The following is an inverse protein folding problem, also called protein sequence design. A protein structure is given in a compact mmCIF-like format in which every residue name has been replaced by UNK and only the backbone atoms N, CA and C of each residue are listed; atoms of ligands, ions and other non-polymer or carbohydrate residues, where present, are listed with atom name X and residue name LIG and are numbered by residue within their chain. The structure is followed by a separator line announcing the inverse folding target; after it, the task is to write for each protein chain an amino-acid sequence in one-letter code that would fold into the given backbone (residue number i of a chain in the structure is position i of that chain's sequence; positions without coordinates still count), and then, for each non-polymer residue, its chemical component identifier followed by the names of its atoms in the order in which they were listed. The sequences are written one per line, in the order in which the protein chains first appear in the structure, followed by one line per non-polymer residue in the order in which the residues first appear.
data_IF_756624905541
#
_entry.id   IF_756624905541
#
_cell.length_a   1.000
_cell.length_b   1.000
_cell.length_c   1.000
_cell.angle_alpha   90.00
_cell.angle_beta   90.00
_cell.angle_gamma   90.00
#
_symmetry.space_group_name_H-M   'P 1'
#
loop_
_entity.id
_entity.type
_entity.pdbx_description
1 polymer ?
#
# COMPACT_ATOMS: atom_id res chain seq x y z
N UNK A 1 29.39 21.68 -14.08
CA UNK A 1 28.99 23.22 -14.00
C UNK A 1 27.30 23.24 -13.43
N UNK A 2 27.02 21.95 -14.51
CA UNK A 2 25.00 22.21 -14.05
C UNK A 2 24.92 21.08 -12.87
N UNK A 3 25.93 20.20 -12.05
CA UNK A 3 25.52 19.58 -10.63
C UNK A 3 25.76 21.04 -9.37
N UNK A 4 26.82 21.26 -9.57
CA UNK A 4 27.06 22.85 -8.72
C UNK A 4 26.16 23.62 -8.61
N UNK A 5 25.73 24.35 -9.95
CA UNK A 5 23.97 25.04 -9.94
C UNK A 5 22.88 24.36 -9.60
N UNK A 6 22.93 23.06 -9.49
CA UNK A 6 21.33 22.04 -9.40
C UNK A 6 21.97 22.39 -7.61
N UNK A 7 23.06 22.24 -6.78
CA UNK A 7 23.29 21.91 -5.83
C UNK A 7 23.21 23.18 -5.13
N UNK A 8 23.11 24.44 -5.60
CA UNK A 8 23.58 25.91 -5.17
C UNK A 8 21.71 25.86 -4.69
N UNK A 9 20.76 25.73 -5.23
CA UNK A 9 19.34 25.52 -4.78
C UNK A 9 19.42 25.07 -2.58
N UNK A 10 20.14 24.35 -2.51
CA UNK A 10 20.10 23.49 -1.46
C UNK A 10 21.40 24.14 -0.28
N UNK A 11 22.08 24.50 -0.98
CA UNK A 11 23.47 25.06 -0.43
C UNK A 11 23.73 26.20 -0.62
N UNK A 12 23.23 27.33 -0.60
CA UNK A 12 23.69 28.86 -1.26
C UNK A 12 24.66 28.95 -1.27
N UNK A 13 25.35 29.15 0.07
CA UNK A 13 26.98 29.18 0.21
C UNK A 13 28.31 28.66 -1.49
N UNK A 14 27.59 27.60 -1.93
CA UNK A 14 28.25 27.14 -2.95
C UNK A 14 28.26 28.11 -4.03
N UNK A 15 28.32 29.71 -4.06
CA UNK A 15 28.36 30.54 -4.88
C UNK A 15 29.46 31.25 -4.96
N UNK A 16 29.87 31.13 -3.17
CA UNK A 16 30.90 32.15 -3.44
C UNK A 16 32.32 31.15 -2.84
N UNK A 17 31.72 29.82 -2.41
CA UNK A 17 32.61 29.25 -2.22
C UNK A 17 33.47 28.04 -3.15
N UNK A 18 32.74 28.07 -4.11
CA UNK A 18 33.44 27.25 -5.63
C UNK A 18 33.88 28.02 -6.23
N UNK A 19 34.96 27.73 -7.40
CA UNK A 19 35.88 27.74 -8.00
C UNK A 19 36.02 27.02 -9.05
N UNK A 20 36.00 27.38 -9.96
CA UNK A 20 36.32 26.35 -11.48
C UNK A 20 37.81 26.60 -12.16
N UNK A 21 38.52 25.31 -12.15
CA UNK A 21 39.48 25.10 -12.96
C UNK A 21 39.54 24.86 -14.07
N UNK A 22 40.41 24.21 -14.66
CA UNK A 22 40.44 24.55 -16.59
C UNK A 22 39.71 22.33 -16.35
N UNK A 23 40.46 21.94 -15.37
CA UNK A 23 39.68 20.47 -15.51
C UNK A 23 39.37 20.12 -14.39
N UNK A 24 39.18 20.51 -12.58
CA UNK A 24 38.94 20.31 -11.79
C UNK A 24 38.21 21.39 -11.14
N UNK A 25 37.20 21.22 -9.95
CA UNK A 25 36.44 22.20 -9.15
C UNK A 25 37.52 22.31 -7.39
N UNK A 26 37.25 23.79 -7.43
CA UNK A 26 38.22 23.47 -6.29
C UNK A 26 36.97 24.38 -5.21
N UNK A 27 37.13 23.47 -4.04
CA UNK A 27 36.36 23.78 -3.26
C UNK A 27 36.83 24.94 -1.86
N UNK A 28 36.24 25.85 -1.81
CA UNK A 28 37.65 26.76 -0.72
C UNK A 28 37.33 26.08 1.00
N UNK A 29 36.75 25.86 1.64
CA UNK A 29 36.07 25.16 2.54
C UNK A 29 35.83 23.88 2.60
N UNK A 30 36.39 23.35 4.05
CA UNK A 30 35.84 21.46 3.91
C UNK A 30 34.70 21.63 3.99
N UNK A 31 33.81 22.77 5.03
CA UNK A 31 32.36 22.24 5.21
C UNK A 31 31.25 22.76 4.04
N UNK A 32 31.90 23.45 3.11
CA UNK A 32 30.99 23.48 2.23
C UNK A 32 31.54 22.13 1.30
N UNK A 33 31.94 21.06 1.61
CA UNK A 33 32.62 19.99 0.78
C UNK A 33 31.81 19.30 1.60
N UNK A 34 31.81 18.76 3.11
CA UNK A 34 30.65 17.97 3.78
C UNK A 34 29.21 18.25 3.56
N UNK A 35 28.54 19.47 3.38
CA UNK A 35 27.55 19.80 2.65
C UNK A 35 26.83 19.22 1.57
N UNK A 36 28.51 18.97 0.45
CA UNK A 36 28.03 18.49 -0.84
C UNK A 36 27.52 17.20 -0.18
N UNK A 37 28.90 15.83 0.10
CA UNK A 37 28.21 14.83 0.32
C UNK A 37 27.02 14.26 1.40
N UNK A 38 26.68 15.49 2.00
CA UNK A 38 25.15 15.26 2.83
C UNK A 38 24.06 15.46 1.95
N UNK A 39 24.35 16.58 0.88
CA UNK A 39 23.13 16.57 -0.06
C UNK A 39 23.12 15.60 -0.70
N UNK A 40 24.58 14.65 -1.25
CA UNK A 40 24.59 13.33 -2.09
C UNK A 40 23.54 12.00 -1.06
N UNK A 41 24.15 12.34 -0.13
CA UNK A 41 23.71 10.94 0.84
C UNK A 41 22.12 11.01 0.88
N UNK A 42 21.56 12.11 1.03
CA UNK A 42 20.09 12.69 1.17
C UNK A 42 19.33 12.12 0.04
N UNK A 43 20.11 12.59 -1.53
CA UNK A 43 19.52 12.57 -2.78
C UNK A 43 20.05 10.91 -3.20
N UNK A 44 20.85 10.72 -2.42
CA UNK A 44 20.77 8.90 -2.93
C UNK A 44 19.72 8.20 -2.22
N UNK A 45 19.23 8.69 -1.37
CA UNK A 45 17.87 7.85 -0.82
C UNK A 45 16.48 8.27 -0.99
N UNK A 46 16.68 8.96 -1.79
CA UNK A 46 15.52 9.80 -2.78
C UNK A 46 15.68 8.80 -3.77
N UNK A 47 16.78 8.50 -4.23
CA UNK A 47 16.97 7.63 -5.79
C UNK A 47 16.90 6.31 -5.16
N UNK A 48 17.19 5.16 -4.51
CA UNK A 48 16.71 4.59 -3.61
C UNK A 48 15.54 4.17 -3.67
N UNK A 49 14.67 5.21 -2.41
CA UNK A 49 13.26 5.35 -2.46
C UNK A 49 12.46 5.47 -4.28
N UNK A 50 13.20 5.78 -4.99
CA UNK A 50 12.27 5.75 -6.17
C UNK A 50 11.97 4.49 -6.69
N UNK A 51 13.53 4.16 -7.02
CA UNK A 51 13.81 2.61 -7.35
C UNK A 51 12.99 1.75 -6.63
N UNK A 52 12.82 1.67 -5.66
CA UNK A 52 11.75 0.47 -4.69
C UNK A 52 10.61 1.23 -5.00
N UNK A 53 10.21 2.34 -5.06
CA UNK A 53 8.61 2.55 -5.29
C UNK A 53 8.01 1.88 -6.63
N UNK A 54 9.18 2.17 -7.63
CA UNK A 54 9.15 2.14 -9.18
C UNK A 54 8.99 0.33 -9.03
N UNK A 55 9.55 -0.59 -8.35
CA UNK A 55 9.74 -2.16 -7.85
C UNK A 55 8.18 -2.69 -7.80
N UNK A 56 7.68 -2.13 -5.81
CA UNK A 56 7.01 -2.58 -5.51
C UNK A 56 5.85 -2.11 -6.58
N UNK A 57 5.44 -0.82 -6.91
CA UNK A 57 4.60 -0.83 -8.23
C UNK A 57 4.49 -1.42 -8.95
N UNK A 58 5.60 -2.25 -9.79
CA UNK A 58 5.85 -2.74 -11.18
C UNK A 58 5.19 -4.10 -10.66
N UNK A 59 5.98 -4.77 -9.28
CA UNK A 59 5.51 -6.36 -8.83
C UNK A 59 4.19 -6.51 -8.42
N UNK A 60 3.62 -5.20 -8.04
CA UNK A 60 1.99 -5.47 -7.32
C UNK A 60 1.03 -4.95 -8.02
N UNK A 61 1.25 -4.58 -9.86
CA UNK A 61 0.83 -4.17 -10.82
C UNK A 61 -0.39 -5.61 -11.04
N UNK A 62 1.06 -6.89 -11.66
CA UNK A 62 0.59 -7.99 -12.15
C UNK A 62 -0.43 -8.62 -11.27
N UNK A 63 -0.83 -8.68 -10.03
CA UNK A 63 -1.65 -9.09 -9.40
C UNK A 63 -3.04 -8.04 -9.37
N UNK A 64 -2.76 -6.29 -9.27
CA UNK A 64 -3.96 -5.81 -9.37
C UNK A 64 -4.75 -5.92 -10.48
N UNK A 65 -3.66 -5.57 -11.98
CA UNK A 65 -4.54 -6.49 -13.45
C UNK A 65 -4.96 -7.50 -12.74
N UNK A 66 -4.69 -8.36 -12.32
CA UNK A 66 -5.19 -9.94 -12.31
C UNK A 66 -6.85 -9.59 -11.75
N UNK A 67 -6.89 -8.76 -10.63
CA UNK A 67 -7.79 -8.54 -9.83
C UNK A 67 -8.73 -7.38 -10.54
N UNK A 68 -8.21 -7.12 -11.27
CA UNK A 68 -9.45 -6.07 -12.14
C UNK A 68 -9.78 -6.66 -13.72
N UNK A 69 -9.27 -8.16 -14.06
CA UNK A 69 -9.73 -8.45 -14.60
C UNK A 69 -10.52 -9.34 -14.61
N UNK A 70 -10.85 -9.96 -13.02
CA UNK A 70 -11.85 -11.33 -12.92
C UNK A 70 -12.76 -10.27 -11.93
N UNK A 71 -12.65 -8.90 -11.51
CA UNK A 71 -13.73 -8.51 -10.76
C UNK A 71 -14.95 -7.71 -12.19
N UNK A 72 -14.19 -7.68 -13.47
CA UNK A 72 -14.94 -7.11 -15.28
C UNK A 72 -15.66 -8.42 -14.80
N UNK A 73 -15.36 -9.62 -15.04
CA UNK A 73 -16.22 -10.72 -15.30
C UNK A 73 -16.99 -10.50 -14.33
N UNK A 74 -16.93 -10.71 -13.06
CA UNK A 74 -17.77 -10.41 -12.06
C UNK A 74 -19.32 -9.63 -12.22
N UNK A 75 -18.69 -8.31 -12.76
CA UNK A 75 -19.90 -7.02 -13.22
C UNK A 75 -20.55 -7.81 -14.55
N UNK A 76 -19.64 -8.59 -15.52
CA UNK A 76 -20.61 -9.17 -16.76
C UNK A 76 -21.36 -9.50 -16.34
N UNK A 77 -20.74 -11.28 -15.29
CA UNK A 77 -21.85 -11.82 -15.13
C UNK A 77 -23.24 -11.39 -14.27
N UNK A 78 -23.44 -10.52 -13.56
CA UNK A 78 -24.17 -9.98 -12.81
C UNK A 78 -24.92 -8.81 -13.44
N UNK A 79 -24.89 -8.28 -14.58
CA UNK A 79 -24.84 -6.99 -15.23
C UNK A 79 -24.79 -5.78 -14.52
N UNK A 80 -23.89 -5.67 -13.76
CA UNK A 80 -23.69 -4.33 -13.59
C UNK A 80 -22.85 -3.37 -14.65
N UNK A 81 -23.80 -2.38 -14.55
CA UNK A 81 -23.33 -0.96 -15.18
C UNK A 81 -21.91 -0.69 -15.41
N UNK A 82 -21.38 -0.32 -15.82
CA UNK A 82 -20.09 0.48 -16.05
C UNK A 82 -19.89 2.14 -16.90
N UNK A 83 -19.26 2.71 -15.76
CA UNK A 83 -18.74 3.73 -15.92
C UNK A 83 -17.34 3.76 -16.71
N UNK A 84 -17.36 4.77 -17.53
CA UNK A 84 -15.52 4.81 -18.19
C UNK A 84 -14.77 4.91 -17.66
N UNK A 85 -14.77 6.09 -16.61
CA UNK A 85 -13.65 6.23 -15.66
C UNK A 85 -13.22 5.05 -15.04
N UNK A 86 -14.49 4.30 -14.24
CA UNK A 86 -14.11 2.35 -14.10
C UNK A 86 -13.46 1.67 -14.59
N UNK A 87 -13.41 1.83 -15.86
CA UNK A 87 -12.78 1.06 -16.67
C UNK A 87 -11.58 0.96 -17.67
N UNK A 88 -10.96 2.42 -17.51
CA UNK A 88 -9.84 2.99 -18.11
C UNK A 88 -9.04 3.09 -16.49
N UNK A 89 -9.04 3.21 -15.75
CA UNK A 89 -8.79 3.19 -14.74
C UNK A 89 -7.80 2.35 -14.07
N UNK A 90 -6.62 2.40 -13.64
CA UNK A 90 -5.20 1.32 -13.59
C UNK A 90 -5.54 1.94 -11.96
N UNK A 91 -5.72 0.41 -11.15
CA UNK A 91 -5.10 0.49 -9.61
C UNK A 91 -4.07 0.86 -8.99
N UNK A 92 -3.89 1.90 -8.11
CA UNK A 92 -3.03 2.08 -7.95
C UNK A 92 -2.62 2.33 -6.17
N UNK A 93 -3.46 1.61 -5.60
CA UNK A 93 -3.67 1.36 -4.05
C UNK A 93 -4.02 3.15 -3.49
N UNK A 94 -2.58 4.26 -3.63
CA UNK A 94 -2.61 5.26 -2.91
C UNK A 94 -2.84 6.53 -3.75
N UNK A 95 -3.81 6.74 -3.87
CA UNK A 95 -4.33 8.09 -4.19
C UNK A 95 -4.25 9.07 -3.71
N UNK A 96 -3.99 9.32 -2.10
CA UNK A 96 -3.84 10.41 -1.76
C UNK A 96 -2.84 11.70 -1.96
N UNK A 97 -3.08 12.63 -2.65
CA UNK A 97 -1.66 13.20 -3.37
C UNK A 97 -1.29 14.63 -1.99
N UNK A 98 -2.08 14.96 -1.33
CA UNK A 98 -1.65 15.88 -0.56
C UNK A 98 -1.05 15.36 0.44
N UNK A 99 0.30 16.23 0.60
CA UNK A 99 1.30 15.91 1.52
C UNK A 99 1.07 15.74 2.97
N UNK A 100 0.24 17.49 3.37
CA UNK A 100 -0.22 16.85 4.38
C UNK A 100 -1.56 16.61 5.56
N UNK A 101 -2.04 16.20 4.36
CA UNK A 101 -3.13 15.23 4.47
C UNK A 101 -2.65 13.75 4.45
N UNK A 102 -1.57 13.29 3.66
CA UNK A 102 -1.23 11.86 3.70
C UNK A 102 -0.23 12.00 5.05
N UNK A 103 0.63 12.87 5.44
CA UNK A 103 1.52 13.00 6.68
C UNK A 103 0.57 12.70 8.20
N UNK A 104 -0.94 13.51 7.99
CA UNK A 104 -1.88 13.11 9.21
C UNK A 104 -2.95 12.18 9.46
N UNK A 105 -3.17 11.49 7.77
CA UNK A 105 -3.44 10.14 7.77
C UNK A 105 -2.40 9.03 8.90
N UNK A 106 -0.87 8.96 7.99
CA UNK A 106 -0.19 8.21 8.85
C UNK A 106 0.55 8.53 10.36
N UNK A 107 -0.05 10.16 10.59
CA UNK A 107 0.06 9.98 12.17
C UNK A 107 -1.45 8.66 12.67
N UNK A 108 -2.49 8.92 12.32
CA UNK A 108 -3.38 8.33 12.96
C UNK A 108 -3.14 6.71 12.92
N UNK A 109 -2.75 6.18 11.85
CA UNK A 109 -2.16 4.69 11.46
C UNK A 109 -1.27 4.48 12.67
N UNK A 110 0.05 5.34 12.72
CA UNK A 110 0.70 5.08 13.66
C UNK A 110 0.38 5.24 14.76
N UNK A 111 -0.71 6.24 15.67
CA UNK A 111 -1.20 5.99 16.82
C UNK A 111 -2.00 4.35 17.05
N UNK A 112 -2.02 4.04 15.91
CA UNK A 112 -2.78 2.90 16.50
C UNK A 112 -1.97 0.95 15.89
N UNK A 113 -0.83 1.67 15.84
CA UNK A 113 0.45 1.12 15.59
C UNK A 113 0.16 0.40 14.58
N UNK A 114 -0.79 0.37 13.44
CA UNK A 114 -0.25 -0.17 12.00
C UNK A 114 0.40 0.27 11.13
N UNK A 115 1.11 -0.84 10.36
CA UNK A 115 2.54 -0.72 9.59
C UNK A 115 1.55 0.03 8.27
N UNK A 116 2.56 1.23 8.51
CA UNK A 116 2.16 1.91 7.18
C UNK A 116 2.99 1.56 6.01
N UNK A 117 3.93 0.26 5.80
CA UNK A 117 4.20 -0.08 4.57
C UNK A 117 3.27 -1.18 3.76
N UNK A 118 1.79 -1.43 4.65
CA UNK A 118 0.79 -2.34 4.10
C UNK A 118 -0.05 -1.93 3.79
N UNK A 119 -0.23 -0.19 3.48
CA UNK A 119 -1.25 0.18 2.90
C UNK A 119 -1.89 -0.13 1.61
N UNK A 120 -3.53 -0.91 1.86
CA UNK A 120 -3.66 -1.53 0.82
C UNK A 120 -4.50 -0.37 0.28
N UNK A 121 -5.20 0.18 0.55
CA UNK A 121 -6.00 1.44 -0.16
C UNK A 121 -6.37 2.96 0.59
N UNK A 122 -5.65 3.84 -0.26
CA UNK A 122 -6.16 5.27 0.63
C UNK A 122 -6.27 6.09 -0.96
N UNK A 123 -7.78 6.62 -0.37
CA UNK A 123 -8.26 8.26 -0.94
C UNK A 123 -9.08 9.03 -0.61
N UNK A 124 -9.47 9.65 -1.37
CA UNK A 124 -10.82 10.61 -0.54
C UNK A 124 -12.07 10.26 -1.27
N UNK A 125 -13.02 10.23 -0.61
CA UNK A 125 -14.73 9.28 -0.76
C UNK A 125 -15.45 10.40 -0.14
N UNK A 126 -16.44 10.01 -0.91
CA UNK A 126 -17.79 10.74 -0.26
C UNK A 126 -19.03 9.92 0.32
N UNK A 127 -19.14 9.97 1.43
CA UNK A 127 -20.16 9.67 2.17
C UNK A 127 -21.34 9.84 2.00
N UNK A 128 -22.41 8.92 2.05
CA UNK A 128 -24.35 9.22 2.04
C UNK A 128 -24.41 9.25 3.75
N UNK A 129 -25.12 11.30 4.16
CA UNK A 129 -25.18 11.42 5.33
C UNK A 129 -26.38 10.57 5.64
N UNK A 130 -26.71 10.91 7.14
CA UNK A 130 -28.14 10.89 7.96
C UNK A 130 -29.09 11.07 7.09
N UNK A 131 -29.29 12.77 6.25
CA UNK A 131 -29.86 12.91 5.99
C UNK A 131 -30.21 12.96 4.05
N UNK A 132 -29.22 12.00 3.87
CA UNK A 132 -29.48 11.50 2.05
C UNK A 132 -28.40 12.44 1.27
N UNK A 133 -27.73 13.29 1.91
CA UNK A 133 -27.14 14.23 1.19
C UNK A 133 -25.61 13.52 0.90
N UNK A 134 -24.74 13.47 0.11
CA UNK A 134 -23.32 13.54 -0.37
C UNK A 134 -22.62 14.32 0.27
N UNK A 135 -21.81 14.28 1.84
CA UNK A 135 -20.66 14.47 2.01
C UNK A 135 -19.38 14.29 1.18
N UNK A 136 -18.23 15.19 0.89
CA UNK A 136 -17.31 15.15 0.55
C UNK A 136 -16.56 15.19 1.64
N UNK A 137 -15.21 15.21 1.09
CA UNK A 137 -13.75 15.15 2.48
C UNK A 137 -13.58 14.69 3.24
N UNK A 138 -14.35 12.86 3.10
CA UNK A 138 -14.32 11.69 4.00
C UNK A 138 -12.93 11.03 2.83
N UNK A 139 -12.23 10.16 4.19
CA UNK A 139 -10.86 9.37 3.04
C UNK A 139 -10.91 8.30 3.90
N UNK A 140 -11.32 7.50 3.13
CA UNK A 140 -11.16 5.67 3.10
C UNK A 140 -9.54 5.40 3.36
N UNK A 141 -9.06 4.61 4.01
CA UNK A 141 -7.94 4.08 4.20
C UNK A 141 -7.63 2.97 4.96
N UNK A 142 -7.30 2.25 3.54
CA UNK A 142 -7.72 0.17 3.83
C UNK A 142 -5.89 0.13 4.39
N UNK A 143 -5.97 -0.42 5.72
CA UNK A 143 -4.47 -1.62 5.73
C UNK A 143 -4.76 -2.73 5.95
N UNK A 144 -3.61 -3.49 5.94
CA UNK A 144 -3.51 -5.33 6.24
C UNK A 144 -4.44 -5.66 7.29
N UNK A 145 -4.84 -4.67 8.64
CA UNK A 145 -5.23 -5.07 9.66
C UNK A 145 -6.23 -4.53 10.09
N UNK A 146 -7.12 -3.01 9.54
CA UNK A 146 -8.00 -2.20 9.71
C UNK A 146 -8.34 -1.62 8.33
N UNK A 147 -9.68 -0.88 8.82
CA UNK A 147 -10.17 0.03 7.88
C UNK A 147 -10.43 1.54 8.76
N UNK A 148 -9.76 2.48 8.24
CA UNK A 148 -10.46 3.73 8.81
C UNK A 148 -11.64 4.79 7.84
N UNK A 149 -12.03 5.19 8.28
CA UNK A 149 -13.04 6.12 7.76
C UNK A 149 -12.34 7.92 8.50
N UNK A 150 -11.80 8.11 8.06
CA UNK A 150 -11.48 9.74 8.24
C UNK A 150 -12.04 10.83 8.12
N UNK A 151 -12.31 12.21 8.51
CA UNK A 151 -12.79 13.27 7.93
C UNK A 151 -12.00 14.29 8.07
N UNK A 152 -11.74 15.10 7.12
CA UNK A 152 -11.12 15.91 6.54
C UNK A 152 -12.14 17.49 7.63
N UNK A 153 -10.70 18.26 7.55
CA UNK A 153 -11.42 19.49 8.40
C UNK A 153 -10.40 20.65 7.89
N UNK A 154 -11.17 21.94 7.65
CA UNK A 154 -10.88 23.02 6.94
C UNK A 154 -10.04 23.37 8.24
N UNK A 155 -8.83 24.14 9.07
CA UNK A 155 -8.46 24.56 10.06
C UNK A 155 -8.98 26.05 10.26
N UNK A 156 -9.29 26.20 8.81
CA UNK A 156 -9.77 27.80 8.96
C UNK A 156 -11.16 28.19 9.27
N UNK A 157 -11.71 26.91 9.05
CA UNK A 157 -13.37 27.18 9.78
C UNK A 157 -13.35 27.23 11.34
N UNK A 158 -12.53 27.21 11.99
CA UNK A 158 -12.42 27.79 13.35
C UNK A 158 -12.16 29.33 13.65
N UNK A 159 -13.70 29.78 13.82
CA UNK A 159 -13.88 31.07 14.15
C UNK A 159 -13.65 31.53 15.36
N UNK A 160 -13.03 30.45 16.06
CA UNK A 160 -12.81 31.14 17.69
C UNK A 160 -11.29 31.29 17.58
N UNK A 161 -11.13 32.66 18.18
CA UNK A 161 -9.17 32.25 18.35
C UNK A 161 -8.48 31.81 19.63
N UNK A 162 -9.78 31.41 20.28
CA UNK A 162 -9.09 30.62 21.48
C UNK A 162 -9.67 29.26 21.74
N UNK A 163 -10.13 29.08 20.50
CA UNK A 163 -10.34 27.35 20.42
C UNK A 163 -8.78 26.49 19.77
N UNK A 164 -8.88 25.53 20.13
CA UNK A 164 -8.53 24.13 19.83
C UNK A 164 -7.84 24.34 18.29
N UNK A 165 -7.36 24.44 17.42
CA UNK A 165 -7.57 24.35 15.95
C UNK A 165 -7.92 22.71 15.89
N UNK A 166 -9.06 22.20 15.19
CA UNK A 166 -9.16 20.43 15.18
C UNK A 166 -8.22 20.14 13.74
N UNK A 167 -7.11 18.96 14.20
CA UNK A 167 -6.66 18.21 13.42
C UNK A 167 -6.96 18.11 12.19
N UNK A 168 -5.95 18.63 10.49
CA UNK A 168 -6.75 18.41 9.34
C UNK A 168 -7.27 17.85 9.07
N UNK A 169 -6.96 16.46 9.93
CA UNK A 169 -7.78 14.83 9.68
C UNK A 169 -8.43 14.25 10.76
N UNK A 170 -9.55 14.27 11.25
CA UNK A 170 -10.17 13.38 12.19
C UNK A 170 -10.71 11.69 11.78
N UNK A 171 -10.63 10.86 12.50
CA UNK A 171 -10.66 9.52 12.86
C UNK A 171 -11.91 9.91 13.04
N UNK A 172 -13.08 9.06 12.56
CA UNK A 172 -14.27 8.64 13.02
C UNK A 172 -14.78 7.78 13.02
N UNK A 173 -14.06 6.46 12.48
CA UNK A 173 -14.54 5.21 12.70
C UNK A 173 -12.94 3.92 12.30
N UNK A 174 -12.38 3.34 13.08
CA UNK A 174 -11.97 2.61 12.35
C UNK A 174 -12.35 0.96 12.97
N UNK A 175 -12.77 -0.04 12.14
CA UNK A 175 -12.67 -0.88 12.18
C UNK A 175 -11.78 -2.38 11.89
N UNK A 176 -11.63 -3.20 12.58
CA UNK A 176 -10.70 -4.33 12.16
C UNK A 176 -11.29 -4.59 10.79
N UNK A 177 -10.41 -5.02 9.92
CA UNK A 177 -10.67 -5.20 8.65
C UNK A 177 -11.82 -6.71 8.49
N UNK A 178 -11.57 -7.91 9.80
CA UNK A 178 -12.55 -8.65 9.73
C UNK A 178 -14.27 -8.52 10.04
N UNK A 179 -14.45 -7.24 10.67
CA UNK A 179 -15.60 -6.68 10.77
C UNK A 179 -16.31 -6.25 9.84
N UNK A 180 -15.93 -6.29 8.44
CA UNK A 180 -16.73 -6.23 7.20
C UNK A 180 -17.21 -7.27 6.62
N UNK A 181 -18.35 -7.11 6.37
CA UNK A 181 -19.18 -8.90 5.85
C UNK A 181 -19.55 -9.09 4.70
N UNK A 182 -19.55 -7.89 4.05
CA UNK A 182 -19.65 -8.06 2.45
C UNK A 182 -19.67 -6.75 1.99
N UNK A 183 -19.80 -6.26 0.44
CA UNK A 183 -20.08 -5.10 -0.11
C UNK A 183 -21.25 -5.37 -0.86
N UNK A 184 -21.96 -4.61 -0.55
CA UNK A 184 -23.56 -4.84 -1.41
C UNK A 184 -23.31 -3.37 -2.78
N UNK A 185 -23.39 -3.40 -4.01
CA UNK A 185 -23.34 -2.21 -5.27
C UNK A 185 -24.98 -2.22 -5.81
N UNK A 186 -25.08 -1.44 -6.06
CA UNK A 186 -25.80 -0.84 -7.42
C UNK A 186 -26.05 -1.73 -8.32
N UNK A 187 -26.50 -2.42 -9.31
CA UNK A 187 -26.16 -2.85 -10.93
C UNK A 187 -26.31 -1.83 -11.96
N UNK A 188 -26.16 -0.70 -11.40
CA UNK A 188 -26.09 0.05 -12.24
C UNK A 188 -24.88 1.54 -12.45
N UNK A 189 -24.87 2.27 -13.38
CA UNK A 189 -23.19 2.64 -13.84
C UNK A 189 -22.87 4.08 -13.05
N UNK A 190 -22.86 3.49 -11.83
CA UNK A 190 -22.64 4.86 -10.53
C UNK A 190 -21.68 4.69 -9.86
N UNK A 191 -20.79 5.51 -9.02
CA UNK A 191 -19.81 5.70 -7.92
C UNK A 191 -19.71 4.65 -6.82
N UNK A 192 -21.48 4.48 -6.19
CA UNK A 192 -21.78 3.81 -5.25
C UNK A 192 -21.22 3.05 -4.81
N UNK A 193 -21.02 1.94 -3.04
CA UNK A 193 -20.75 1.24 -3.01
C UNK A 193 -21.32 1.24 -1.07
N UNK A 194 -21.95 0.11 -0.43
CA UNK A 194 -22.25 -0.17 0.86
C UNK A 194 -20.97 -1.33 1.24
N UNK A 195 -20.58 -0.90 2.50
CA UNK A 195 -20.12 -1.57 3.54
C UNK A 195 -20.45 -2.20 4.00
N UNK A 196 -21.42 -3.29 4.41
CA UNK A 196 -21.92 -4.04 5.29
C UNK A 196 -20.65 -4.46 6.65
N UNK A 197 -21.24 -4.03 8.00
CA UNK A 197 -19.90 -3.98 8.89
C UNK A 197 -20.72 -4.66 9.85
N UNK A 198 -19.88 -5.75 10.79
CA UNK A 198 -21.01 -6.03 12.35
C UNK A 198 -20.91 -5.02 13.21
N UNK A 199 -22.31 -4.99 13.49
CA UNK A 199 -22.76 -3.87 14.68
C UNK A 199 -22.23 -4.00 15.57
N UNK A 200 -21.07 -3.30 16.71
CA UNK A 200 -20.97 -3.19 17.89
C UNK A 200 -21.87 -3.12 18.81
N UNK A 201 -22.09 -3.54 19.86
CA UNK A 201 -23.42 -4.29 21.20
C UNK A 201 -23.26 -2.49 21.22
N UNK A 202 -23.90 -1.82 22.15
CA UNK A 202 -24.13 -0.53 22.99
C UNK A 202 -23.40 -1.43 24.61
N UNK A 203 -22.82 -0.45 24.98
CA UNK A 203 -22.23 -0.84 26.18
C UNK A 203 -23.32 -0.30 27.17
N UNK A 204 -23.66 -0.91 28.37
CA UNK A 204 -24.51 -0.61 29.04
C UNK A 204 -23.73 0.76 30.07
N UNK A 205 -22.20 0.40 30.27
CA UNK A 205 -21.66 1.37 31.20
C UNK A 205 -20.39 1.95 30.75
N UNK A 206 -19.58 2.96 30.81
CA UNK A 206 -18.26 3.12 30.44
C UNK A 206 -17.30 2.23 31.15
N UNK A 207 -16.47 1.73 30.26
CA UNK A 207 -15.50 1.01 30.56
C UNK A 207 -14.61 1.91 31.44
N UNK A 208 -14.38 1.72 32.38
CA UNK A 208 -13.25 2.76 33.09
C UNK A 208 -11.71 1.85 33.74
N UNK A 209 -11.83 0.53 32.90
CA UNK A 209 -10.98 -0.37 33.35
C UNK A 209 -9.25 -0.20 32.95
N UNK A 210 -9.08 1.20 32.45
CA UNK A 210 -7.72 1.63 32.01
C UNK A 210 -7.69 3.01 32.76
N UNK A 211 -8.33 3.53 33.70
CA UNK A 211 -8.27 4.50 34.46
C UNK A 211 -7.13 4.54 35.50
N UNK A 212 -6.16 5.60 35.56
CA UNK A 212 -5.14 5.62 36.40
C UNK A 212 -6.30 6.53 37.92
N UNK A 213 -5.83 5.97 39.09
CA UNK A 213 -6.18 5.96 40.30
C UNK A 213 -5.67 7.80 40.28
N UNK A 214 -6.57 8.50 40.95
CA UNK A 214 -5.93 9.86 41.02
C UNK A 214 -4.71 10.23 42.00
N UNK A 215 -4.18 8.99 42.97
CA UNK A 215 -3.28 8.71 43.41
C UNK A 215 -1.51 8.43 42.39
N UNK A 216 -2.25 7.88 41.46
CA UNK A 216 -1.53 7.49 40.40
C UNK A 216 -0.16 9.14 40.12
N UNK A 217 -0.67 9.85 40.13
CA UNK A 217 0.34 11.07 39.99
C UNK A 217 -0.01 12.21 40.73
N UNK A 218 0.76 12.97 41.47
CA UNK A 218 0.45 14.30 41.59
C UNK A 218 0.31 15.70 40.69
N UNK A 219 0.65 15.01 39.57
CA UNK A 219 1.00 16.36 38.69
C UNK A 219 0.01 16.09 37.32
N UNK A 220 -0.36 17.14 36.37
CA UNK A 220 -0.75 16.82 34.88
C UNK A 220 0.37 15.94 34.23
N UNK A 221 -0.15 15.06 33.03
CA UNK A 221 0.64 13.81 32.43
C UNK A 221 0.91 14.44 31.66
N UNK A 222 0.73 15.43 30.88
CA UNK A 222 0.97 16.62 29.37
C UNK A 222 1.95 17.57 30.29
N UNK A 223 1.14 18.26 31.13
CA UNK A 223 1.92 19.66 31.13
C UNK A 223 2.78 19.85 32.79
N UNK A 224 2.79 18.87 33.35
CA UNK A 224 3.77 18.46 34.78
C UNK A 224 3.24 19.90 35.80
N UNK A 225 2.02 20.37 35.50
CA UNK A 225 1.23 21.14 36.86
C UNK A 225 1.13 20.29 37.92
N UNK A 226 1.52 20.92 39.19
CA UNK A 226 1.30 20.14 40.39
C UNK A 226 -0.56 20.43 40.46
N UNK A 227 -0.83 19.26 40.86
CA UNK A 227 -2.33 19.49 41.08
C UNK A 227 -2.86 19.87 42.69
N UNK A 228 -3.82 20.94 42.72
CA UNK A 228 -4.08 21.62 43.97
C UNK A 228 -5.60 21.79 44.08
N UNK A 229 -6.12 22.71 45.00
CA UNK A 229 -7.21 23.13 45.21
C UNK A 229 -7.50 23.79 43.95
N UNK A 230 -7.00 24.88 43.11
CA UNK A 230 -6.99 25.72 41.99
C UNK A 230 -6.53 24.68 40.82
N UNK A 231 -5.86 23.47 40.92
CA UNK A 231 -5.79 22.87 39.58
C UNK A 231 -6.17 21.32 39.69
N UNK A 232 -7.61 21.72 39.75
CA UNK A 232 -8.39 20.15 39.58
C UNK A 232 -8.09 19.18 38.81
N UNK A 233 -7.66 17.68 39.16
CA UNK A 233 -7.91 16.77 38.25
C UNK A 233 -8.67 16.40 37.11
N UNK A 234 -8.58 16.10 36.29
CA UNK A 234 -9.28 15.50 35.09
C UNK A 234 -8.74 14.14 34.25
N UNK A 235 -9.41 12.94 34.43
CA UNK A 235 -9.45 12.05 33.81
C UNK A 235 -9.69 11.88 32.05
N UNK A 236 -8.79 12.06 30.97
CA UNK A 236 -9.04 11.43 29.59
C UNK A 236 -9.85 9.98 30.22
N UNK A 237 -10.91 10.14 29.17
CA UNK A 237 -11.65 8.83 28.75
C UNK A 237 -10.87 8.35 27.52
N UNK A 238 -10.51 8.60 26.88
CA UNK A 238 -9.04 8.33 25.43
C UNK A 238 -7.87 7.42 26.48
N UNK A 239 -7.16 7.89 27.24
CA UNK A 239 -6.18 7.29 27.66
C UNK A 239 -6.10 7.20 29.04
N UNK A 240 -7.29 7.18 30.17
CA UNK A 240 -6.95 7.03 31.24
C UNK A 240 -6.49 7.60 32.19
N UNK A 241 -5.47 9.05 31.63
CA UNK A 241 -4.48 9.17 32.68
C UNK A 241 -5.20 10.69 33.25
N UNK A 242 -4.34 11.45 34.12
CA UNK A 242 -4.67 12.61 34.96
C UNK A 242 -4.17 13.52 34.24
N UNK A 243 -5.16 15.13 34.15
CA UNK A 243 -4.57 16.39 33.39
C UNK A 243 -5.16 17.27 33.93
N UNK A 244 -4.62 18.42 33.78
CA UNK A 244 -5.26 19.85 34.29
C UNK A 244 -6.66 20.29 33.17
N UNK A 245 -6.97 21.53 33.58
CA UNK A 245 -8.12 21.81 32.49
C UNK A 245 -7.50 22.02 31.41
N UNK A 246 -6.26 22.91 31.60
CA UNK A 246 -5.51 23.68 30.21
C UNK A 246 -5.51 22.57 28.66
N UNK A 247 -5.30 21.29 29.29
CA UNK A 247 -5.10 20.01 28.02
C UNK A 247 -6.16 19.17 28.02
N UNK A 248 -7.27 19.36 28.74
CA UNK A 248 -8.49 18.56 27.98
C UNK A 248 -9.88 20.10 27.72
N UNK A 249 -9.35 20.51 26.94
CA UNK A 249 -10.39 21.81 26.92
C UNK A 249 -11.74 20.63 25.47
N UNK A 250 -11.10 20.27 25.12
CA UNK A 250 -12.39 19.64 23.72
C UNK A 250 -12.84 18.46 24.59
N UNK A 251 -14.28 18.32 24.67
CA UNK A 251 -15.24 17.02 24.47
C UNK A 251 -15.57 16.75 23.59
N UNK A 252 -15.45 14.89 23.60
CA UNK A 252 -15.61 14.02 22.42
C UNK A 252 -16.35 12.96 22.64
N UNK A 253 -17.52 12.15 21.92
CA UNK A 253 -17.63 10.95 22.35
C UNK A 253 -16.72 10.10 22.20
N UNK A 254 -16.71 8.93 23.00
CA UNK A 254 -15.60 7.73 23.56
C UNK A 254 -16.12 6.20 23.31
N UNK A 255 -17.09 6.17 21.94
CA UNK A 255 -17.74 4.67 21.65
C UNK A 255 -17.35 3.68 21.71
N UNK A 256 -16.09 3.63 21.75
CA UNK A 256 -15.12 2.83 21.87
C UNK A 256 -14.89 1.98 23.69
N UNK A 257 -15.42 3.10 23.91
CA UNK A 257 -15.30 2.91 25.74
C UNK A 257 -16.28 2.75 26.30
N UNK A 258 -17.59 3.31 25.43
CA UNK A 258 -19.21 3.24 25.87
C UNK A 258 -19.51 4.67 26.50
N UNK A 259 -18.46 5.71 26.08
CA UNK A 259 -19.10 7.13 26.24
C UNK A 259 -19.86 7.55 24.53
N UNK A 260 -20.99 7.98 24.90
CA UNK A 260 -22.00 7.87 23.70
C UNK A 260 -22.00 9.86 23.76
N UNK A 261 -22.05 10.51 24.82
CA UNK A 261 -22.20 11.62 25.18
C UNK A 261 -20.55 12.53 24.79
N UNK A 262 -20.71 13.28 24.62
CA UNK A 262 -19.17 14.31 24.93
C UNK A 262 -18.63 14.61 26.40
N UNK A 263 -16.97 13.76 25.93
CA UNK A 263 -16.30 13.86 27.22
C UNK A 263 -14.80 14.21 27.24
N UNK A 264 -14.21 14.79 28.20
CA UNK A 264 -13.46 15.38 28.41
C UNK A 264 -12.39 14.65 28.06
N UNK A 265 -11.71 14.85 27.02
CA UNK A 265 -10.31 13.77 26.22
C UNK A 265 -9.24 15.05 26.26
N UNK A 266 -7.78 14.30 26.30
CA UNK A 266 -6.73 15.20 26.52
C UNK A 266 -6.81 15.53 24.55
N UNK A 267 -5.99 17.06 24.54
CA UNK A 267 -6.16 17.76 23.32
C UNK A 267 -5.21 16.83 22.29
N UNK A 268 -4.05 16.09 23.11
CA UNK A 268 -3.01 15.44 22.17
C UNK A 268 -3.79 14.41 21.26
N UNK A 269 -4.63 13.64 21.54
CA UNK A 269 -5.51 12.53 21.10
C UNK A 269 -6.55 12.96 20.14
N UNK A 270 -6.85 14.41 20.13
CA UNK A 270 -8.39 14.37 19.42
C UNK A 270 -7.79 14.04 17.78
N UNK A 271 -9.03 13.69 17.20
CA UNK A 271 -8.59 12.94 15.70
C UNK A 271 -8.13 11.62 15.65
N UNK A 272 -7.56 10.98 16.64
CA UNK A 272 -6.71 9.63 16.42
C UNK A 272 -7.69 8.48 17.17
N UNK A 273 -8.91 8.41 17.53
CA UNK A 273 -9.62 7.53 18.08
C UNK A 273 -11.06 7.56 17.51
N UNK A 274 -11.94 6.93 17.18
CA UNK A 274 -13.20 6.84 16.58
C UNK A 274 -14.40 7.34 17.76
N UNK A 275 -15.01 8.31 16.73
CA UNK A 275 -16.06 9.26 17.78
C UNK A 275 -17.80 8.46 17.07
N UNK A 276 -17.68 7.81 15.85
CA UNK A 276 -18.38 7.25 15.43
C UNK A 276 -19.10 5.37 15.93
N UNK A 277 -19.87 5.45 15.75
CA UNK A 277 -20.38 3.83 16.14
C UNK A 277 -20.08 2.82 14.78
N UNK A 278 -19.87 1.43 15.18
CA UNK A 278 -19.97 0.96 13.99
C UNK A 278 -21.49 0.02 13.21
N UNK A 279 -21.20 0.97 11.76
CA UNK A 279 -22.53 0.45 11.28
C UNK A 279 -22.19 0.35 9.72
N UNK A 280 -23.15 0.09 8.93
CA UNK A 280 -23.30 -0.35 7.62
C UNK A 280 -22.81 1.83 6.73
N UNK A 281 -22.19 1.61 6.19
CA UNK A 281 -21.53 2.80 5.53
C UNK A 281 -21.98 3.20 4.02
N UNK A 282 -22.81 4.20 3.17
CA UNK A 282 -22.47 4.29 1.91
C UNK A 282 -21.43 4.79 1.60
N UNK A 283 -20.08 4.88 0.46
CA UNK A 283 -19.59 5.56 0.40
C UNK A 283 -19.87 5.59 -1.42
N UNK A 284 -19.70 7.16 -2.13
CA UNK A 284 -19.26 6.97 -3.44
C UNK A 284 -18.03 7.63 -3.66
N UNK A 285 -16.82 6.32 -4.97
CA UNK A 285 -16.25 7.16 -5.04
C UNK A 285 -16.02 6.09 -6.36
N UNK A 286 -15.17 7.22 -7.45
CA UNK A 286 -14.83 6.50 -9.16
C UNK A 286 -14.12 5.49 -8.65
N UNK A 287 -13.30 5.08 -7.46
CA UNK A 287 -12.52 4.11 -7.53
C UNK A 287 -13.23 2.84 -6.70
N UNK A 288 -14.71 2.95 -6.79
CA UNK A 288 -15.32 1.69 -6.03
C UNK A 288 -14.83 0.49 -6.35
N UNK A 289 -14.17 -0.13 -7.54
CA UNK A 289 -14.28 -1.20 -8.00
C UNK A 289 -12.88 -1.63 -7.64
N UNK A 290 -11.75 -0.80 -6.93
CA UNK A 290 -10.57 -1.15 -7.13
C UNK A 290 -10.60 -1.41 -4.79
N UNK A 291 -11.67 -0.48 -4.57
CA UNK A 291 -12.04 -0.80 -3.15
C UNK A 291 -12.35 -1.89 -2.99
N UNK A 292 -13.56 -2.29 -3.52
CA UNK A 292 -14.18 -3.43 -3.37
C UNK A 292 -13.21 -4.75 -3.58
N UNK A 293 -12.54 -4.80 -4.75
CA UNK A 293 -11.80 -5.53 -4.81
C UNK A 293 -10.42 -6.01 -4.24
N UNK A 294 -9.75 -5.32 -4.00
CA UNK A 294 -8.75 -5.08 -2.86
C UNK A 294 -9.07 -5.27 -1.23
N UNK A 295 -10.37 -5.19 -0.71
CA UNK A 295 -11.00 -5.89 0.28
C UNK A 295 -11.69 -7.01 0.51
N UNK A 296 -12.25 -7.66 -0.44
CA UNK A 296 -12.74 -8.87 -1.07
C UNK A 296 -11.16 -9.69 -1.41
N UNK A 297 -9.92 -9.12 -1.71
CA UNK A 297 -9.12 -10.23 -1.67
C UNK A 297 -8.07 -10.24 -0.30
N UNK A 298 -8.57 -9.30 0.44
CA UNK A 298 -7.63 -8.94 1.99
C UNK A 298 -8.41 -10.51 2.79
N UNK A 299 -9.53 -10.24 2.49
CA UNK A 299 -11.07 -10.99 3.00
C UNK A 299 -11.63 -11.79 2.33
N UNK A 300 -10.72 -13.37 1.82
CA UNK A 300 -11.57 -13.89 1.06
C UNK A 300 -12.63 -15.14 1.20
N UNK A 301 -13.35 -14.67 2.65
CA UNK A 301 -14.32 -14.77 3.31
C UNK A 301 -15.90 -14.10 2.90
N UNK A 302 -15.40 -12.65 2.24
CA UNK A 302 -16.54 -12.03 1.89
C UNK A 302 -17.25 -11.92 0.50
N UNK A 303 -18.21 -11.61 -0.05
CA UNK A 303 -18.60 -11.35 -1.19
C UNK A 303 -19.36 -10.39 -1.62
N UNK A 304 -19.32 -9.76 -2.95
CA UNK A 304 -19.91 -8.41 -3.62
C UNK A 304 -21.57 -9.05 -4.09
N UNK A 305 -22.76 -8.87 -3.40
CA UNK A 305 -23.71 -8.73 -3.89
C UNK A 305 -24.18 -7.50 -4.67
N UNK A 306 -25.29 -7.41 -5.51
CA UNK A 306 -25.58 -6.42 -6.30
C UNK A 306 -27.43 -6.03 -5.86
N UNK A 307 -27.80 -5.12 -5.51
CA UNK A 307 -29.07 -4.79 -5.06
C UNK A 307 -29.71 -2.99 -5.55
N UNK A 308 -31.04 -3.34 -5.82
CA UNK A 308 -31.28 -1.78 -6.28
C UNK A 308 -31.90 -1.22 -4.90
N UNK A 309 -32.43 -2.12 -4.19
CA UNK A 309 -32.83 -1.14 -2.80
C UNK A 309 -32.03 -1.54 -1.67
N UNK A 310 -31.60 -0.65 -0.96
CA UNK A 310 -30.12 -1.09 0.38
C UNK A 310 -30.99 -0.07 1.34
N UNK A 311 -31.25 -0.98 2.56
CA UNK A 311 -31.65 -0.80 3.86
C UNK A 311 -30.50 -1.02 4.44
N UNK A 312 -29.77 0.28 5.13
CA UNK A 312 -28.26 0.52 5.94
C UNK A 312 -28.71 0.17 7.06
N UNK A 313 -27.64 -0.99 8.01
CA UNK A 313 -28.03 -1.03 9.67
C UNK A 313 -27.26 -0.36 10.55
N UNK A 314 -27.61 0.98 10.89
CA UNK A 314 -27.23 1.88 11.69
C UNK A 314 -27.60 1.49 12.85
N UNK A 315 -26.35 2.47 13.60
CA UNK A 315 -26.40 2.39 14.82
C UNK A 315 -27.78 2.98 15.75
N UNK A 316 -28.06 2.54 16.75
CA UNK A 316 -28.32 2.90 17.64
C UNK A 316 -28.29 4.60 18.26
N UNK A 317 -26.67 4.61 18.66
CA UNK A 317 -26.26 5.68 19.17
C UNK A 317 -25.30 6.27 18.31
N UNK A 318 -24.82 7.55 17.78
CA UNK A 318 -23.73 8.45 17.16
C UNK A 318 -23.92 7.89 15.54
N UNK A 319 -24.95 7.56 15.06
CA UNK A 319 -25.57 6.97 13.60
C UNK A 319 -25.11 8.27 13.21
N UNK A 320 -24.47 8.15 11.97
CA UNK A 320 -24.12 9.04 10.77
C UNK A 320 -24.32 8.50 9.30
N UNK A 321 -25.07 7.30 9.26
CA UNK A 321 -25.38 6.79 8.18
C UNK A 321 -27.13 6.55 8.02
N UNK A 322 -28.15 7.12 7.00
CA UNK A 322 -29.11 7.18 6.92
C UNK A 322 -29.87 5.69 7.02
N UNK A 323 -31.09 5.99 8.04
CA UNK A 323 -32.02 4.79 8.42
C UNK A 323 -33.04 4.33 7.18
N UNK A 324 -33.26 5.28 6.05
CA UNK A 324 -34.29 5.58 4.90
C UNK A 324 -33.31 4.19 3.98
N UNK A 325 -34.45 3.89 3.19
CA UNK A 325 -34.01 2.60 2.26
C UNK A 325 -33.31 3.60 1.09
N UNK A 326 -31.98 3.20 0.59
CA UNK A 326 -31.33 3.72 -0.71
C UNK A 326 -31.71 3.08 -1.87
N UNK A 327 -33.02 3.57 -2.68
CA UNK A 327 -33.06 3.32 -4.24
C UNK A 327 -32.49 3.47 -4.92
N UNK A 328 -31.87 2.87 -5.71
CA UNK A 328 -31.32 3.03 -6.59
C UNK A 328 -32.11 2.94 -8.42
N UNK A 329 -31.80 3.54 -9.66
CA UNK A 329 -32.45 4.15 -10.59
C UNK A 329 -31.74 4.82 -11.51
N UNK A 330 -32.12 4.21 -12.60
CA UNK A 330 -31.78 5.24 -13.81
C UNK A 330 -32.61 6.20 -14.40
N UNK A 331 -31.80 7.91 -14.89
CA UNK A 331 -32.60 9.10 -15.40
C UNK A 331 -31.94 9.43 -16.03
N UNK A 332 -32.09 11.02 -16.28
CA UNK A 332 -31.61 11.66 -17.52
C UNK A 332 -30.05 12.44 -16.84
N UNK A 333 -30.22 12.11 -15.51
CA UNK A 333 -28.96 13.54 -14.77
C UNK A 333 -28.82 12.42 -13.48
N UNK A 334 -27.53 12.39 -12.68
CA UNK A 334 -27.31 11.91 -11.71
C UNK A 334 -27.87 13.04 -10.11
N UNK A 335 -28.50 12.36 -9.87
CA UNK A 335 -29.04 13.31 -8.18
C UNK A 335 -29.43 12.26 -7.46
N UNK A 336 -29.65 12.94 -6.52
CA UNK A 336 -29.86 12.43 -4.90
C UNK A 336 -31.29 13.42 -4.51
N UNK A 337 -32.38 12.53 -4.63
CA UNK A 337 -34.02 12.76 -4.15
C UNK A 337 -34.47 12.52 -2.71
N UNK A 338 -34.26 12.85 -1.99
CA UNK A 338 -35.17 12.48 -0.33
C UNK A 338 -36.49 12.84 -0.12
N UNK A 339 -36.72 11.77 0.38
CA UNK A 339 -38.30 11.46 0.03
C UNK A 339 -38.47 10.60 1.75
N UNK A 340 -39.45 10.56 2.20
CA UNK A 340 -40.19 10.13 3.50
C UNK A 340 -39.43 8.77 3.34
N UNK A 341 -38.82 7.96 3.82
CA UNK A 341 -38.56 6.61 4.26
C UNK A 341 -37.56 6.26 3.32
N UNK A 342 -37.47 6.86 2.39
CA UNK A 342 -36.34 6.72 0.82
C UNK A 342 -35.70 7.83 0.48
N UNK A 343 -34.51 7.05 0.11
CA UNK A 343 -33.67 8.33 -0.82
C UNK A 343 -32.97 7.48 -2.48
N UNK A 344 -34.06 8.43 -3.22
CA UNK A 344 -33.53 8.13 -4.42
C UNK A 344 -32.49 8.33 -5.22
N UNK A 345 -31.75 7.30 -5.37
CA UNK A 345 -30.49 7.80 -5.92
C UNK A 345 -30.80 7.32 -7.62
N UNK A 346 -30.67 8.29 -8.45
CA UNK A 346 -30.83 8.78 -9.77
C UNK A 346 -29.47 8.97 -10.65
N UNK A 347 -29.18 7.68 -11.17
CA UNK A 347 -28.48 7.47 -11.70
C UNK A 347 -28.11 8.25 -13.47
N UNK A 348 -27.30 8.64 -14.14
CA UNK A 348 -27.55 9.36 -15.43
C UNK A 348 -27.14 8.19 -16.30
N UNK A 349 -28.03 7.69 -17.16
CA UNK A 349 -28.19 6.67 -18.22
C UNK A 349 -27.22 7.01 -19.03
N UNK A 350 -26.79 7.98 -19.31
CA UNK A 350 -25.63 8.54 -20.26
C UNK A 350 -24.04 8.44 -19.90
N UNK A 351 -24.00 8.28 -18.36
CA UNK A 351 -22.67 7.09 -17.70
C UNK A 351 -22.45 6.13 -17.97
N UNK A 352 -23.89 5.32 -18.52
CA UNK A 352 -23.52 3.99 -18.48
C UNK A 352 -23.08 3.36 -20.03
N UNK A 353 -21.92 2.80 -19.85
CA UNK A 353 -21.29 2.51 -21.10
C UNK A 353 -22.16 1.31 -22.02
N UNK A 354 -21.75 1.90 -23.38
CA UNK A 354 -22.60 0.78 -24.30
C UNK A 354 -22.05 -0.51 -24.74
N UNK A 355 -22.48 -1.39 -24.23
CA UNK A 355 -22.74 -3.22 -24.74
C UNK A 355 -21.62 -3.26 -25.69
N UNK A 356 -21.84 -2.67 -27.05
CA UNK A 356 -21.33 -3.08 -27.70
C UNK A 356 -20.01 -2.36 -27.94
N UNK A 357 -19.81 -1.15 -27.67
CA UNK A 357 -18.08 -0.57 -26.70
C UNK A 357 -17.24 -1.92 -25.73
N UNK A 358 -18.10 -1.99 -25.27
CA UNK A 358 -17.64 -3.44 -24.20
C UNK A 358 -17.14 -4.10 -25.15
N UNK A 359 -17.65 -4.82 -25.91
CA UNK A 359 -17.54 -6.32 -26.75
C UNK A 359 -16.65 -5.66 -27.50
N UNK A 360 -16.69 -4.96 -28.17
CA UNK A 360 -15.27 -4.26 -29.08
C UNK A 360 -14.18 -3.96 -28.59
N UNK A 361 -14.06 -3.34 -27.66
CA UNK A 361 -12.96 -2.95 -26.35
C UNK A 361 -12.59 -5.14 -25.93
N UNK A 362 -13.40 -5.41 -25.54
CA UNK A 362 -12.43 -6.99 -25.23
C UNK A 362 -11.94 -7.65 -26.83
N UNK A 363 -12.37 -7.14 -27.68
CA UNK A 363 -11.92 -8.05 -28.83
C UNK A 363 -10.46 -7.53 -29.49
N UNK A 364 -10.58 -6.01 -29.07
CA UNK A 364 -9.15 -5.08 -29.28
C UNK A 364 -8.19 -5.42 -28.20
N UNK A 365 -8.73 -6.11 -27.19
CA UNK A 365 -7.62 -6.45 -25.54
C UNK A 365 -7.34 -7.66 -26.02
N UNK A 366 -8.10 -8.73 -26.65
CA UNK A 366 -7.36 -10.01 -27.09
C UNK A 366 -6.49 -9.97 -28.05
N UNK A 367 -7.17 -9.24 -28.91
CA UNK A 367 -6.12 -8.99 -30.36
C UNK A 367 -4.45 -8.73 -29.92
N UNK A 368 -4.81 -7.65 -28.81
CA UNK A 368 -3.27 -7.09 -28.66
C UNK A 368 -2.53 -7.68 -27.35
N UNK A 369 -2.88 -8.92 -26.80
CA UNK A 369 -2.69 -9.25 -26.38
C UNK A 369 -2.00 -10.62 -27.11
N UNK A 370 -2.37 -11.75 -27.93
CA UNK A 370 -2.41 -12.10 -28.84
C UNK A 370 -0.98 -12.06 -29.74
N UNK A 371 -0.72 -10.62 -29.96
CA UNK A 371 0.00 -9.84 -30.55
C UNK A 371 1.32 -9.75 -29.62
N UNK A 372 1.02 -9.57 -28.23
CA UNK A 372 2.66 -9.11 -27.56
C UNK A 372 3.06 -10.67 -26.81
N UNK A 373 1.95 -11.95 -26.75
CA UNK A 373 2.40 -13.02 -26.70
C UNK A 373 2.94 -13.50 -27.33
N UNK A 374 2.69 -13.17 -29.08
CA UNK A 374 4.10 -13.65 -30.31
C UNK A 374 5.02 -12.96 -30.23
N UNK A 375 5.13 -11.77 -29.88
CA UNK A 375 6.15 -10.91 -29.85
C UNK A 375 7.20 -11.54 -28.98
N UNK A 376 6.75 -11.98 -27.49
CA UNK A 376 7.72 -12.67 -26.54
C UNK A 376 8.14 -13.84 -27.22
N UNK A 377 7.22 -14.70 -27.39
CA UNK A 377 7.61 -15.88 -27.73
C UNK A 377 8.68 -15.67 -29.09
N UNK A 378 8.93 -14.65 -29.93
CA UNK A 378 9.88 -14.51 -31.09
C UNK A 378 10.95 -13.82 -30.28
N UNK A 379 10.56 -12.91 -29.34
CA UNK A 379 12.43 -12.92 -28.17
C UNK A 379 12.92 -13.86 -27.88
N UNK A 380 11.93 -14.73 -26.98
CA UNK A 380 12.59 -15.77 -26.18
C UNK A 380 13.11 -16.70 -27.22
N UNK A 381 12.50 -16.84 -28.68
CA UNK A 381 13.20 -17.67 -29.10
C UNK A 381 14.39 -17.79 -29.87
N UNK A 382 14.66 -16.51 -29.90
CA UNK A 382 15.79 -15.43 -30.62
C UNK A 382 16.83 -15.80 -29.26
N UNK A 383 15.93 -15.80 -28.00
CA UNK A 383 17.18 -15.50 -27.00
C UNK A 383 17.94 -17.40 -26.46
N UNK A 384 16.76 -18.11 -26.98
CA UNK A 384 17.36 -19.43 -26.73
C UNK A 384 18.09 -19.87 -28.16
N UNK A 385 18.05 -19.21 -29.26
CA UNK A 385 19.13 -19.53 -30.51
C UNK A 385 20.52 -19.17 -29.93
N UNK A 386 20.47 -17.81 -29.49
CA UNK A 386 21.79 -17.15 -28.45
C UNK A 386 22.40 -18.20 -27.86
N UNK A 387 21.85 -18.47 -27.00
CA UNK A 387 22.45 -19.30 -26.41
C UNK A 387 22.61 -20.69 -26.64
N UNK A 388 22.02 -21.09 -27.64
CA UNK A 388 22.17 -22.72 -28.42
C UNK A 388 23.65 -22.38 -29.26
N UNK A 389 23.70 -20.96 -29.81
CA UNK A 389 25.41 -20.64 -30.65
C UNK A 389 26.49 -21.17 -29.73
N UNK A 390 26.09 -19.90 -28.66
CA UNK A 390 27.15 -19.84 -27.23
C UNK A 390 27.50 -21.08 -26.78
N UNK A 391 26.71 -22.16 -26.90
CA UNK A 391 26.99 -23.45 -26.13
C UNK A 391 27.64 -24.42 -27.38
N UNK A 392 27.44 -24.20 -28.23
CA UNK A 392 28.14 -24.91 -29.68
C UNK A 392 29.51 -24.53 -29.49
N UNK A 393 29.71 -23.29 -29.70
CA UNK A 393 31.07 -22.23 -29.49
C UNK A 393 31.85 -23.01 -28.34
N UNK A 394 30.76 -22.89 -26.86
CA UNK A 394 31.87 -23.28 -25.61
C UNK A 394 32.38 -24.93 -25.63
N UNK A 395 31.12 -25.38 -26.47
CA UNK A 395 31.57 -27.19 -26.47
C UNK A 395 32.66 -27.52 -27.82
N UNK A 396 32.86 -26.68 -29.30
CA UNK A 396 34.00 -26.95 -30.32
C UNK A 396 35.16 -26.15 -29.48
N UNK A 397 35.12 -25.11 -28.17
CA UNK A 397 36.50 -24.35 -27.55
C UNK A 397 36.89 -25.69 -26.82
N UNK A 398 35.79 -26.59 -26.05
CA UNK A 398 36.65 -28.07 -25.01
C UNK A 398 36.78 -28.88 -26.12
N UNK A 399 36.32 -29.08 -27.25
CA UNK A 399 36.89 -29.77 -28.43
C UNK A 399 38.46 -30.00 -28.59
N UNK A 400 38.36 -28.23 -28.89
CA UNK A 400 39.63 -28.08 -29.72
C UNK A 400 40.52 -28.12 -28.32
N UNK A 401 40.69 -27.69 -27.14
CA UNK A 401 41.62 -28.08 -26.22
C UNK A 401 41.71 -29.42 -25.79
N UNK A 402 40.79 -30.46 -25.62
CA UNK A 402 40.87 -31.26 -25.95
C UNK A 402 41.48 -32.38 -26.54
N UNK A 403 41.42 -31.70 -27.89
CA UNK A 403 42.18 -32.45 -29.14
C UNK A 403 44.29 -31.72 -28.59
N UNK A 404 44.00 -30.91 -28.40
CA UNK A 404 45.38 -30.01 -28.18
C UNK A 404 46.35 -30.94 -27.07
N UNK A 405 45.63 -31.35 -26.24
CA UNK A 405 46.12 -31.93 -25.13
C UNK A 405 46.44 -33.66 -25.34
N UNK A 406 45.52 -33.79 -26.19
CA UNK A 406 46.16 -35.10 -26.96
C UNK A 406 46.65 -34.88 -28.26
N UNK A 407 46.92 -34.40 -28.64
CA UNK A 407 48.26 -33.92 -29.44
C UNK A 407 49.31 -34.17 -28.59
N UNK A 408 49.79 -32.80 -27.60
CA UNK A 408 50.65 -32.39 -26.69
C UNK A 408 50.87 -33.94 -26.28
N UNK A 409 49.92 -34.58 -25.37
CA UNK A 409 50.07 -35.62 -24.96
C UNK A 409 50.75 -36.97 -26.06
N UNK A 410 50.75 -37.34 -27.24
CA UNK A 410 51.21 -38.01 -28.49
C UNK A 410 52.30 -37.93 -28.82
N UNK A 411 52.83 -36.17 -28.90
CA UNK A 411 54.50 -35.63 -29.09
C UNK A 411 54.85 -36.50 -28.41
N UNK A 412 54.86 -35.96 -27.01
CA UNK A 412 55.35 -36.25 -25.97
C UNK A 412 55.85 -37.87 -25.79
N UNK A 413 54.71 -38.27 -25.82
CA UNK A 413 54.89 -40.24 -26.20
C UNK A 413 55.98 -40.52 -27.54
N UNK A 414 55.68 -39.88 -28.56
CA UNK A 414 56.59 -39.97 -29.64
C UNK A 414 58.24 -39.88 -29.58
N UNK A 415 58.27 -38.36 -28.49
CA UNK A 415 59.61 -38.26 -28.19
C UNK A 415 60.11 -38.96 -27.12
N UNK A 416 59.07 -40.02 -26.03
CA UNK A 416 59.76 -40.50 -25.59
C UNK A 416 60.19 -42.11 -26.20
N UNK A 417 59.34 -42.57 -27.50
CA UNK A 417 59.38 -43.79 -28.39
C UNK A 417 60.88 -43.38 -29.35
N UNK A 418 61.36 -42.13 -29.61
CA UNK A 418 62.40 -41.94 -30.32
C UNK A 418 63.65 -41.88 -29.46
N UNK A 419 64.14 -41.93 -27.97
CA UNK A 419 64.91 -42.32 -27.13
C UNK A 419 65.29 -43.28 -26.93
N UNK A 420 65.39 -43.87 -27.84
CA UNK A 420 66.34 -45.71 -27.89
C UNK A 420 67.23 -45.37 -26.38
N UNK A 421 66.65 -45.44 -25.26
CA UNK A 421 67.77 -45.93 -24.46
C UNK A 421 67.13 -46.49 -23.13
N UNK A 422 67.51 -47.76 -23.06
CA UNK A 422 67.30 -48.75 -22.11
C UNK A 422 67.61 -47.91 -20.62
N UNK A 423 67.22 -47.48 -19.67
CA UNK A 423 67.55 -47.82 -18.40
C UNK A 423 66.41 -48.99 -17.81
N UNK A 424 67.09 -49.86 -16.86
CA UNK A 424 65.94 -50.69 -15.68
C UNK A 424 66.03 -50.20 -14.86
N UNK A 425 65.28 -50.14 -13.61
CA UNK A 425 64.84 -50.22 -12.34
C UNK A 425 65.35 -49.07 -11.75
N UNK A 426 64.83 -48.51 -10.42
CA UNK A 426 63.75 -50.07 -9.17
C UNK A 426 62.38 -48.81 -9.10
N UNK A 427 61.95 -50.03 -8.22
CA UNK A 427 60.47 -50.31 -7.74
C UNK A 427 60.52 -49.44 -6.57
N UNK A 428 59.12 -48.76 -6.66
CA UNK A 428 58.24 -48.32 -6.17
C UNK A 428 56.77 -47.94 -5.48
N UNK A 429 56.18 -48.87 -5.51
CA UNK A 429 54.25 -48.11 -5.13
C UNK A 429 53.66 -48.35 -6.52
N UNK A 430 53.13 -49.59 -6.88
CA UNK A 430 52.26 -49.57 -7.56
C UNK A 430 50.86 -49.33 -7.05
N UNK A 431 49.92 -48.53 -7.34
CA UNK A 431 49.04 -48.26 -7.07
C UNK A 431 47.99 -49.00 -7.78
N UNK A 432 46.91 -49.71 -7.23
CA UNK A 432 45.79 -50.60 -8.44
C UNK A 432 44.92 -49.66 -8.84
N UNK A 433 44.97 -50.33 -10.11
CA UNK A 433 43.99 -49.11 -11.22
C UNK A 433 42.53 -50.06 -11.00
N UNK A 434 41.70 -49.22 -9.91
CA UNK A 434 40.13 -49.61 -9.38
C UNK A 434 39.65 -48.73 -8.46
N UNK A 435 40.58 -47.74 -7.73
CA UNK A 435 39.75 -47.00 -6.32
C UNK A 435 39.03 -45.74 -7.27
N UNK A 436 37.78 -45.83 -6.91
CA UNK A 436 37.03 -44.58 -7.36
C UNK A 436 37.42 -43.68 -6.92
N UNK A 437 38.38 -42.67 -7.74
CA UNK A 437 38.39 -40.99 -6.80
C UNK A 437 36.73 -40.53 -6.83
N UNK A 438 36.36 -40.44 -6.05
CA UNK A 438 35.06 -39.52 -5.46
C UNK A 438 35.63 -38.56 -6.36
N UNK A 439 34.65 -38.00 -7.58
CA UNK A 439 34.72 -37.10 -7.82
C UNK A 439 34.11 -35.45 -6.86
N UNK A 440 35.65 -34.42 -7.14
CA UNK A 440 34.85 -32.60 -6.17
C UNK A 440 33.33 -32.72 -6.66
N UNK A 441 32.24 -33.07 -6.09
CA UNK A 441 30.82 -32.88 -6.61
C UNK A 441 31.27 -31.65 -5.99
N UNK A 442 30.76 -30.48 -7.38
CA UNK A 442 30.60 -28.96 -7.17
C UNK A 442 29.14 -28.44 -6.39
N UNK A 443 29.86 -28.24 -5.14
CA UNK A 443 28.78 -28.38 -4.01
C UNK A 443 27.89 -26.58 -4.58
N UNK A 444 28.08 -26.03 -5.54
CA UNK A 444 27.32 -24.37 -5.84
C UNK A 444 25.98 -24.58 -6.75
N UNK A 445 26.13 -26.15 -7.12
CA UNK A 445 23.95 -26.76 -7.33
C UNK A 445 23.67 -27.01 -5.83
N UNK A 446 24.44 -28.02 -5.06
CA UNK A 446 23.42 -28.68 -4.06
C UNK A 446 23.54 -27.43 -3.24
N UNK A 447 24.03 -26.37 -2.72
CA UNK A 447 24.01 -25.43 -1.90
C UNK A 447 22.82 -24.32 -2.77
N UNK A 448 22.88 -24.29 -3.77
CA UNK A 448 21.56 -23.10 -4.33
C UNK A 448 20.53 -24.14 -3.94
N UNK A 449 20.73 -25.27 -4.27
CA UNK A 449 18.87 -26.13 -4.07
C UNK A 449 18.58 -26.24 -2.76
N UNK A 450 19.55 -26.40 -1.25
CA UNK A 450 19.30 -26.13 -0.44
C UNK A 450 19.23 -24.94 0.23
N UNK A 451 19.37 -23.89 -0.44
CA UNK A 451 18.85 -22.39 0.01
C UNK A 451 17.47 -22.10 -0.80
N UNK A 452 17.20 -22.74 -1.77
CA UNK A 452 15.78 -22.50 -2.22
C UNK A 452 14.97 -23.42 -1.74
N UNK A 453 15.10 -24.66 -1.18
CA UNK A 453 14.09 -25.35 -0.07
C UNK A 453 13.67 -25.00 1.16
N UNK A 454 14.99 -24.25 2.12
CA UNK A 454 14.74 -23.50 3.22
C UNK A 454 13.73 -22.26 2.91
N UNK A 455 13.49 -21.33 1.39
CA UNK A 455 12.77 -20.66 1.19
C UNK A 455 11.31 -21.26 0.84
N UNK A 456 11.22 -22.66 1.15
CA UNK A 456 9.75 -23.25 0.02
C UNK A 456 9.25 -23.90 1.23
N UNK A 457 9.70 -23.60 2.65
CA UNK A 457 8.84 -24.10 3.85
C UNK A 457 8.31 -25.37 3.67
N UNK A 458 8.92 -26.80 4.09
CA UNK A 458 8.54 -27.84 4.89
C UNK A 458 9.50 -27.06 6.70
#
# INVERSE_FOLDING_TARGET
KYIVKAAQKAIPALQDEVQWGQTMLFIRTPEAFFALEKLRERTFGVFVSRIQRAWTKYAGRRHLLQLSADISKLYAKQGKGRQRVSLYRPFDTDYCRDSQVRAAILAVLQYHGDDTSKLLFCDNVDKISKLGIRQPNFYLVVTASAMYILEGQDPASSVDPKAVVPPLVSLRRRLPLSAIEGIVMSPFADPFLVLRITQTPVLPTPDVSHWKDNKSSASCMATNKKFSLFTRRHHCRVTGNLYCADVVSNLHPVPDRGCYTPVRVVDSVVGYFSTDMAEDVCLASEKKTEIAVVIVNALRTISITFDKAIRLRTAPVLSTSPSDTLTFETGAATAITVRPGNIVITVAAADQVPAQYLEARKKRERRRKKQRDAQRAADEAIRTARREVREKEREEERLRRVAEKKARKASERAKRSGSGTNLATNGANVRKFGEQLAQPQSNATSELAAALARRRGN
#
